data_IF_638272663744
#
_entry.id   IF_638272663744
#
_cell.length_a   1.000
_cell.length_b   1.000
_cell.length_c   1.000
_cell.angle_alpha   90.00
_cell.angle_beta   90.00
_cell.angle_gamma   90.00
#
_symmetry.space_group_name_H-M   'P 1'
#
loop_
_entity.id
_entity.type
_entity.pdbx_description
1 polymer ?
#
# COMPACT_ATOMS: atom_id res chain seq x y z
N UNK A 1 -35.01 -16.16 -2.07
CA UNK A 1 -33.70 -16.21 -2.88
C UNK A 1 -32.58 -15.68 -1.87
N UNK A 2 -31.65 -16.53 -1.14
CA UNK A 2 -30.94 -16.08 0.29
C UNK A 2 -29.78 -15.75 -0.97
N UNK A 3 -29.19 -14.03 -0.93
CA UNK A 3 -28.51 -14.17 -1.45
C UNK A 3 -27.08 -13.42 -0.66
N UNK A 4 -26.33 -14.74 -0.41
CA UNK A 4 -24.96 -14.55 0.64
C UNK A 4 -24.55 -13.46 0.70
N UNK A 5 -24.44 -12.58 1.62
CA UNK A 5 -23.38 -11.21 1.62
C UNK A 5 -21.96 -11.77 0.59
N UNK A 6 -21.42 -12.82 1.15
CA UNK A 6 -20.02 -13.41 0.80
C UNK A 6 -19.57 -13.30 -0.71
N UNK A 7 -20.77 -13.56 -1.53
CA UNK A 7 -21.10 -13.91 -3.01
C UNK A 7 -20.49 -12.39 -3.73
N UNK A 8 -21.42 -11.65 -3.36
CA UNK A 8 -21.25 -10.60 -3.59
C UNK A 8 -19.97 -9.34 -3.71
N UNK A 9 -19.12 -9.77 -1.98
CA UNK A 9 -18.04 -9.31 -1.92
C UNK A 9 -16.91 -9.98 -2.96
N UNK A 10 -17.23 -11.55 -3.37
CA UNK A 10 -16.01 -11.53 -4.23
C UNK A 10 -16.05 -11.13 -5.66
N UNK A 11 -17.01 -10.95 -6.05
CA UNK A 11 -17.19 -10.44 -7.19
C UNK A 11 -16.56 -8.83 -7.38
N UNK A 12 -16.83 -7.79 -6.22
CA UNK A 12 -16.31 -6.53 -5.98
C UNK A 12 -14.52 -6.65 -6.58
N UNK A 13 -14.33 -7.79 -5.38
CA UNK A 13 -12.41 -8.18 -5.28
C UNK A 13 -12.05 -8.12 -7.03
N UNK A 14 -12.93 -9.31 -7.30
CA UNK A 14 -12.46 -9.57 -8.94
C UNK A 14 -12.78 -8.87 -9.83
N UNK A 15 -13.57 -7.70 -9.75
CA UNK A 15 -13.96 -6.47 -10.67
C UNK A 15 -12.82 -5.49 -10.75
N UNK A 16 -12.27 -5.27 -9.67
CA UNK A 16 -11.12 -4.43 -8.93
C UNK A 16 -9.81 -4.78 -9.57
N UNK A 17 -9.45 -6.32 -9.05
CA UNK A 17 -8.53 -6.68 -9.84
C UNK A 17 -8.80 -6.53 -11.53
N UNK A 18 -9.61 -7.17 -12.14
CA UNK A 18 -9.32 -6.90 -13.61
C UNK A 18 -9.56 -5.37 -13.81
N UNK A 19 -9.83 -4.78 -13.76
CA UNK A 19 -9.34 -3.04 -13.56
C UNK A 19 -7.82 -2.47 -13.76
N UNK A 20 -7.40 -2.97 -12.61
CA UNK A 20 -5.86 -2.45 -12.57
C UNK A 20 -5.47 -3.78 -13.44
N UNK A 21 -5.42 -4.57 -14.00
CA UNK A 21 -4.74 -5.01 -14.62
C UNK A 21 -5.07 -5.35 -16.32
N UNK A 22 -6.53 -4.48 -16.46
CA UNK A 22 -6.55 -3.83 -17.82
C UNK A 22 -6.25 -2.20 -18.29
N UNK A 23 -5.87 -1.80 -16.97
CA UNK A 23 -5.10 -0.34 -16.90
C UNK A 23 -3.79 -0.09 -17.60
N UNK A 24 -3.43 0.62 -18.09
CA UNK A 24 -2.13 1.30 -18.25
C UNK A 24 -1.12 1.61 -17.48
N UNK A 25 -0.82 0.92 -16.71
CA UNK A 25 -0.18 1.28 -15.23
C UNK A 25 1.40 0.63 -15.53
N UNK A 26 1.96 1.11 -14.79
CA UNK A 26 3.81 0.51 -14.61
C UNK A 26 3.57 -0.97 -13.57
N UNK A 27 2.53 -0.88 -12.93
CA UNK A 27 2.17 -1.44 -11.48
C UNK A 27 0.52 -2.03 -11.27
N UNK A 28 -0.18 -2.69 -11.65
CA UNK A 28 -1.53 -3.03 -11.25
C UNK A 28 -1.47 -3.42 -9.95
N UNK A 29 -0.42 -3.81 -8.99
CA UNK A 29 -0.70 -3.97 -7.61
C UNK A 29 -0.34 -2.63 -7.31
N UNK A 30 0.48 -1.63 -7.05
CA UNK A 30 0.87 -0.18 -6.55
C UNK A 30 -0.64 0.62 -7.19
N UNK A 31 -1.65 0.30 -8.58
CA UNK A 31 -3.03 0.98 -8.58
C UNK A 31 -3.94 0.38 -7.44
N UNK A 32 -3.79 -0.61 -7.22
CA UNK A 32 -4.77 -1.25 -6.34
C UNK A 32 -4.81 -0.61 -4.70
N UNK A 33 -3.13 -0.75 -4.73
CA UNK A 33 -3.06 -0.34 -3.03
C UNK A 33 -3.22 1.36 -2.89
N UNK A 34 -2.80 2.52 -4.14
CA UNK A 34 -2.73 3.40 -4.04
C UNK A 34 -4.75 3.55 -3.70
N UNK A 35 -5.30 2.99 -4.64
CA UNK A 35 -7.09 2.98 -4.59
C UNK A 35 -7.60 2.82 -2.88
N UNK A 36 -6.71 1.66 -2.56
CA UNK A 36 -7.28 0.95 -1.15
C UNK A 36 -6.78 2.73 -0.07
N UNK A 37 -5.50 2.86 -0.31
CA UNK A 37 -5.19 4.27 0.84
C UNK A 37 -5.99 5.53 0.95
N UNK A 38 -5.98 5.98 -0.53
CA UNK A 38 -7.28 7.19 -0.76
C UNK A 38 -8.78 6.55 -0.22
N UNK A 39 -9.31 5.53 -0.68
CA UNK A 39 -10.42 5.00 0.03
C UNK A 39 -10.35 4.95 1.86
N UNK A 40 -9.18 4.43 2.30
CA UNK A 40 -9.11 4.30 4.31
C UNK A 40 -8.78 5.69 4.37
N UNK A 41 -8.17 6.74 4.11
CA UNK A 41 -7.81 7.78 4.04
C UNK A 41 -9.41 8.75 4.19
N UNK A 42 -10.02 8.41 3.41
CA UNK A 42 -11.44 9.20 2.74
C UNK A 42 -12.30 8.73 3.77
N UNK A 43 -12.66 7.31 4.38
CA UNK A 43 -13.50 6.65 5.38
C UNK A 43 -12.85 7.59 6.89
N UNK A 44 -11.58 7.29 7.26
CA UNK A 44 -11.03 8.04 8.36
C UNK A 44 -11.51 9.19 8.52
N UNK A 45 -11.71 10.24 7.48
CA UNK A 45 -12.07 11.58 8.01
C UNK A 45 -13.22 11.46 7.31
N UNK A 46 -14.09 10.75 6.95
CA UNK A 46 -15.45 10.73 6.42
C UNK A 46 -16.42 11.05 7.71
N UNK A 47 -17.56 10.49 7.99
CA UNK A 47 -18.80 10.38 8.74
C UNK A 47 -18.21 9.39 9.70
N UNK A 48 -16.93 8.51 9.76
CA UNK A 48 -17.06 7.52 10.59
C UNK A 48 -15.97 7.91 11.92
N UNK A 49 -15.40 9.44 11.43
CA UNK A 49 -14.83 9.50 12.48
C UNK A 49 -15.61 10.09 14.21
N UNK A 50 -17.00 10.25 13.52
CA UNK A 50 -17.89 10.35 14.94
C UNK A 50 -18.51 9.25 15.06
N UNK A 51 -18.08 7.77 14.94
CA UNK A 51 -18.99 6.45 15.38
C UNK A 51 -17.50 6.36 16.73
N UNK A 52 -18.70 5.88 17.63
CA UNK A 52 -17.60 5.32 19.13
C UNK A 52 -16.61 4.17 18.81
N UNK A 53 -16.88 3.27 17.76
CA UNK A 53 -16.48 2.42 17.62
C UNK A 53 -15.25 2.18 17.04
N UNK A 54 -15.30 3.09 15.88
CA UNK A 54 -14.08 3.63 15.18
C UNK A 54 -12.82 4.87 15.82
N UNK A 55 -13.64 5.63 16.59
CA UNK A 55 -12.86 6.49 17.35
C UNK A 55 -12.34 5.54 18.68
N UNK A 56 -12.82 4.74 18.92
CA UNK A 56 -11.90 3.78 20.12
C UNK A 56 -10.79 3.02 19.15
N UNK A 57 -11.06 2.62 18.09
CA UNK A 57 -9.81 1.97 17.25
C UNK A 57 -8.52 2.99 17.49
N UNK A 58 -9.15 4.45 15.83
CA UNK A 58 -7.99 5.18 16.19
C UNK A 58 -7.54 5.96 17.45
N UNK A 59 -8.36 5.93 18.39
CA UNK A 59 -7.70 6.40 19.36
C UNK A 59 -6.47 4.93 20.00
N UNK A 60 -6.58 3.93 19.68
CA UNK A 60 -6.01 3.22 20.40
C UNK A 60 -4.17 2.56 19.71
N UNK A 61 -4.46 2.83 18.15
CA UNK A 61 -3.96 2.63 16.95
C UNK A 61 -3.01 3.97 16.42
N UNK A 62 -3.45 5.22 16.86
CA UNK A 62 -3.26 6.36 16.00
C UNK A 62 -2.90 5.86 14.59
N UNK A 63 -1.76 6.86 14.20
CA UNK A 63 -1.58 6.59 12.85
C UNK A 63 0.27 7.00 12.42
N UNK A 64 0.77 6.58 11.35
CA UNK A 64 2.19 6.45 10.87
C UNK A 64 2.08 8.15 10.13
N UNK A 65 3.53 8.35 10.55
CA UNK A 65 4.00 9.32 9.92
C UNK A 65 2.85 9.70 8.39
N UNK A 66 3.15 8.68 7.27
CA UNK A 66 2.88 9.30 6.11
C UNK A 66 1.38 9.30 6.21
N UNK A 67 0.43 8.42 6.95
CA UNK A 67 -0.78 8.34 7.21
C UNK A 67 -1.76 10.06 7.83
N UNK A 68 -0.65 10.27 9.07
CA UNK A 68 -0.70 11.53 9.19
C UNK A 68 -0.82 12.58 8.79
N UNK A 69 0.10 12.65 7.58
CA UNK A 69 0.25 13.69 6.64
C UNK A 69 -0.75 13.87 6.00
N UNK A 70 -1.55 12.65 5.20
CA UNK A 70 -2.71 12.34 4.63
C UNK A 70 -4.01 12.61 5.07
N UNK A 71 -4.38 12.27 6.13
CA UNK A 71 -5.17 12.70 6.88
C UNK A 71 -5.66 14.19 7.23
N UNK A 72 -4.41 14.85 7.32
CA UNK A 72 -4.14 16.43 7.61
C UNK A 72 -4.48 16.83 5.96
N UNK A 73 -3.93 15.98 4.99
CA UNK A 73 -4.15 16.88 3.76
C UNK A 73 -5.92 16.91 3.36
N UNK A 74 -6.61 15.71 4.15
CA UNK A 74 -8.12 15.68 3.87
C UNK A 74 -9.03 17.00 3.93
N UNK A 75 -8.30 18.14 4.92
CA UNK A 75 -8.81 19.01 5.26
C UNK A 75 -10.08 19.64 5.92
N UNK A 76 -10.69 18.11 6.27
CA UNK A 76 -11.37 18.09 7.85
C UNK A 76 -10.86 18.16 8.81
N UNK A 77 -10.53 19.67 9.43
CA UNK A 77 -9.12 20.27 10.37
C UNK A 77 -10.45 19.73 11.82
N UNK A 78 -11.76 20.18 11.75
CA UNK A 78 -12.36 19.24 13.12
C UNK A 78 -12.66 18.16 13.15
N UNK A 79 -12.82 17.13 12.44
CA UNK A 79 -12.35 15.90 12.25
C UNK A 79 -11.31 15.11 12.85
N UNK A 80 -10.28 15.55 12.32
CA UNK A 80 -8.78 15.58 12.45
C UNK A 80 -8.57 15.81 13.65
N UNK A 81 -8.89 17.03 14.51
CA UNK A 81 -8.45 17.77 15.82
C UNK A 81 -9.50 16.61 16.77
N UNK A 82 -10.64 15.91 16.61
CA UNK A 82 -11.20 15.26 17.43
C UNK A 82 -10.67 13.49 17.36
N UNK A 83 -9.94 13.66 16.68
CA UNK A 83 -9.36 11.87 16.69
C UNK A 83 -8.18 12.19 17.13
N UNK A 84 -7.09 13.33 16.76
CA UNK A 84 -6.12 13.53 17.82
C UNK A 84 -6.09 13.66 19.32
N UNK A 85 -7.45 14.60 19.37
CA UNK A 85 -7.31 15.39 20.70
C UNK A 85 -7.80 13.53 21.73
N UNK A 86 -8.39 12.98 21.35
CA UNK A 86 -8.83 11.53 21.93
C UNK A 86 -7.63 10.54 21.56
N UNK A 87 -6.94 10.37 21.08
CA UNK A 87 -5.51 10.28 20.66
C UNK A 87 -4.58 9.88 21.88
N UNK A 88 -4.62 11.96 21.85
CA UNK A 88 -3.47 12.11 23.13
C UNK A 88 -4.27 11.93 24.39
N UNK A 89 -5.50 12.16 24.68
CA UNK A 89 -5.69 12.11 26.12
C UNK A 89 -5.92 10.10 26.42
N UNK A 90 -5.91 9.39 25.46
CA UNK A 90 -5.43 7.91 25.37
C UNK A 90 -3.58 7.19 26.18
N UNK A 91 -2.89 8.12 25.19
CA UNK A 91 -1.39 8.04 24.96
C UNK A 91 -1.09 8.50 26.26
N UNK A 92 -1.51 9.97 27.15
CA UNK A 92 -0.81 10.65 28.37
C UNK A 92 -1.63 9.54 29.08
N UNK A 93 -2.90 8.88 29.48
CA UNK A 93 -3.43 8.32 30.52
C UNK A 93 -2.20 6.63 30.34
N UNK A 94 -2.38 6.10 29.48
CA UNK A 94 -1.56 5.32 28.93
C UNK A 94 0.17 5.06 29.97
N UNK A 95 0.64 6.20 29.51
CA UNK A 95 1.63 6.47 29.94
C UNK A 95 2.08 6.93 31.62
N UNK A 96 1.23 7.44 31.80
CA UNK A 96 0.92 7.90 33.51
C UNK A 96 1.21 7.14 34.25
N UNK A 97 -0.45 5.83 33.63
CA UNK A 97 -0.07 4.24 34.29
C UNK A 97 1.05 3.74 34.11
N UNK A 98 1.45 3.79 33.68
CA UNK A 98 2.68 3.03 33.29
C UNK A 98 4.03 3.81 33.78
N UNK A 99 4.24 4.92 34.34
CA UNK A 99 4.80 5.42 35.27
C UNK A 99 4.82 4.99 36.66
N UNK A 100 4.06 5.16 36.86
CA UNK A 100 3.54 4.86 38.83
C UNK A 100 3.71 3.05 38.92
N UNK A 101 4.16 2.36 37.72
CA UNK A 101 4.54 1.27 37.80
C UNK A 101 6.35 1.02 38.25
N UNK A 102 6.50 0.56 39.40
CA UNK A 102 7.86 0.31 39.97
C UNK A 102 8.64 -0.13 39.05
N UNK A 103 9.71 0.17 38.87
CA UNK A 103 11.02 -0.11 38.00
C UNK A 103 11.14 -1.53 38.48
N UNK A 104 11.37 -2.94 37.93
CA UNK A 104 11.83 -3.79 38.46
C UNK A 104 13.29 -3.73 38.89
N UNK A 105 13.40 -4.07 39.90
CA UNK A 105 14.51 -3.65 40.64
C UNK A 105 15.88 -4.58 39.89
N UNK A 106 17.00 -4.43 39.30
CA UNK A 106 17.36 -5.01 38.69
C UNK A 106 18.30 -6.47 39.18
N UNK A 107 17.66 -7.32 38.78
CA UNK A 107 18.75 -8.86 39.39
C UNK A 107 19.85 -8.94 38.66
N UNK A 108 20.84 -9.31 39.09
CA UNK A 108 22.21 -9.29 38.63
C UNK A 108 22.70 -10.42 37.84
N UNK A 109 21.90 -11.20 37.42
CA UNK A 109 21.94 -12.35 36.31
C UNK A 109 20.88 -12.37 35.11
N UNK A 110 19.88 -11.06 35.36
CA UNK A 110 19.11 -11.43 33.91
C UNK A 110 19.58 -9.34 33.08
N UNK A 111 19.72 -9.78 31.95
CA UNK A 111 19.41 -8.94 31.28
C UNK A 111 18.46 -7.73 31.13
N UNK A 112 18.82 -6.72 31.00
CA UNK A 112 17.44 -5.92 32.20
C UNK A 112 16.52 -5.46 30.82
N UNK A 113 15.38 -6.08 31.34
CA UNK A 113 14.17 -6.18 30.66
C UNK A 113 14.10 -4.64 30.71
N UNK A 114 13.26 -3.88 29.05
CA UNK A 114 12.75 -2.87 28.64
C UNK A 114 11.77 -2.32 29.76
N UNK A 115 12.04 -1.09 29.72
CA UNK A 115 11.20 -0.08 30.37
C UNK A 115 10.07 -0.54 29.76
N UNK A 116 8.64 -0.55 30.84
CA UNK A 116 7.57 -0.70 29.89
C UNK A 116 6.83 0.49 28.99
N UNK A 117 7.27 1.63 29.63
CA UNK A 117 7.01 2.97 28.14
C UNK A 117 7.76 2.73 27.47
N UNK A 118 8.81 2.30 27.18
CA UNK A 118 9.68 1.76 25.69
C UNK A 118 9.09 0.90 25.06
N UNK A 119 8.51 -0.33 25.47
CA UNK A 119 7.75 -1.25 24.80
C UNK A 119 6.59 -0.64 24.43
N UNK A 120 5.58 0.32 25.62
CA UNK A 120 4.57 0.76 24.67
C UNK A 120 4.60 1.70 23.68
N UNK A 121 5.57 2.65 23.69
CA UNK A 121 6.07 3.44 22.35
C UNK A 121 6.41 2.43 21.51
N UNK A 122 7.19 1.81 21.31
CA UNK A 122 7.39 0.88 20.18
C UNK A 122 6.59 0.27 19.48
N UNK A 123 5.26 0.03 20.21
CA UNK A 123 3.80 -0.71 19.78
C UNK A 123 3.15 0.05 19.16
N UNK A 124 3.61 1.67 19.60
CA UNK A 124 2.71 2.68 18.74
C UNK A 124 3.13 2.56 17.81
N UNK A 125 4.31 3.11 17.66
CA UNK A 125 4.97 3.27 16.78
C UNK A 125 4.58 2.32 14.94
N UNK A 126 4.78 0.80 15.46
CA UNK A 126 4.19 -0.31 15.23
C UNK A 126 2.65 -0.39 14.79
N UNK A 127 1.69 0.64 15.02
CA UNK A 127 0.40 0.66 15.27
C UNK A 127 0.13 2.17 13.50
N UNK A 128 -0.93 1.54 13.08
CA UNK A 128 -1.78 2.39 12.18
C UNK A 128 -2.98 2.31 11.57
N UNK A 129 -4.22 2.62 12.12
CA UNK A 129 -5.46 2.79 11.79
C UNK A 129 -5.50 2.03 10.34
N UNK A 130 -5.14 2.92 9.57
CA UNK A 130 -4.94 3.43 8.17
C UNK A 130 -4.33 2.36 7.36
N UNK A 131 -3.12 2.05 7.95
CA UNK A 131 -2.05 1.00 7.22
C UNK A 131 -3.06 -0.92 7.23
N UNK A 132 -3.45 -1.06 8.46
CA UNK A 132 -4.09 -2.41 9.28
C UNK A 132 -5.55 -2.04 8.38
N UNK A 133 -6.46 -1.33 7.80
CA UNK A 133 -7.60 -1.35 7.30
C UNK A 133 -7.06 -1.42 5.66
N UNK A 134 -5.94 -1.27 5.13
CA UNK A 134 -4.87 -0.96 3.76
C UNK A 134 -5.02 -2.55 3.73
N UNK A 135 -3.90 -3.25 4.39
CA UNK A 135 -3.47 -4.59 5.03
C UNK A 135 -4.50 -5.41 4.70
N UNK A 136 -5.79 -5.74 5.58
CA UNK A 136 -6.90 -6.71 5.67
C UNK A 136 -7.20 -6.59 4.21
N UNK A 137 -7.54 -5.43 3.26
CA UNK A 137 -8.14 -5.67 2.10
C UNK A 137 -7.21 -6.29 0.62
N UNK A 138 -5.92 -5.68 1.15
CA UNK A 138 -4.93 -5.60 -0.08
C UNK A 138 -4.60 -7.21 0.25
N UNK A 139 -4.53 -8.14 1.14
CA UNK A 139 -4.81 -9.65 1.53
C UNK A 139 -5.47 -10.08 0.42
N UNK A 140 -6.37 -9.80 0.60
CA UNK A 140 -7.11 -10.68 -0.26
C UNK A 140 -7.70 -10.29 -1.45
N UNK A 141 -6.86 -9.03 -2.09
CA UNK A 141 -6.91 -9.08 -3.67
C UNK A 141 -5.46 -9.78 -3.96
N UNK A 142 -4.78 -10.08 -3.35
CA UNK A 142 -3.67 -11.08 -3.53
C UNK A 142 -4.25 -12.07 -3.61
N UNK A 143 -5.25 -12.87 -2.74
CA UNK A 143 -5.68 -14.22 -3.09
C UNK A 143 -6.61 -13.96 -4.12
N UNK A 144 -7.65 -12.98 -4.64
CA UNK A 144 -8.19 -13.25 -5.77
C UNK A 144 -7.42 -13.07 -7.23
N UNK A 145 -6.31 -12.31 -6.64
CA UNK A 145 -5.08 -12.83 -8.30
C UNK A 145 -5.04 -13.77 -8.16
N UNK A 146 -4.01 -14.93 -7.19
CA UNK A 146 -4.32 -15.86 -7.17
C UNK A 146 -5.16 -16.95 -7.48
N UNK A 147 -6.43 -16.67 -7.00
CA UNK A 147 -8.06 -17.47 -7.77
C UNK A 147 -8.47 -17.26 -9.06
N UNK A 148 -8.14 -15.89 -9.61
CA UNK A 148 -8.34 -15.65 -11.10
C UNK A 148 -7.10 -16.67 -11.96
N UNK A 149 -5.98 -16.23 -11.39
CA UNK A 149 -5.20 -16.99 -12.36
C UNK A 149 -5.29 -18.25 -12.78
N UNK A 150 -5.85 -18.95 -11.19
CA UNK A 150 -5.99 -20.65 -11.46
C UNK A 150 -6.99 -20.68 -12.14
N UNK A 151 -8.10 -20.11 -11.93
CA UNK A 151 -9.57 -20.37 -12.76
C UNK A 151 -10.12 -19.35 -14.10
N UNK A 152 -9.45 -17.95 -14.19
CA UNK A 152 -9.68 -17.60 -15.49
C UNK A 152 -8.64 -17.05 -16.70
N UNK A 153 -8.78 -18.22 -17.48
CA UNK A 153 -8.33 -18.12 -18.82
C UNK A 153 -8.06 -16.36 -19.31
N UNK A 154 -9.00 -15.78 -19.54
CA UNK A 154 -8.83 -14.14 -19.94
C UNK A 154 -7.83 -13.44 -18.90
N UNK A 155 -8.26 -13.43 -17.60
CA UNK A 155 -7.11 -13.20 -16.61
C UNK A 155 -5.99 -13.20 -16.56
N UNK A 156 -5.46 -14.64 -17.19
CA UNK A 156 -3.50 -15.22 -17.48
C UNK A 156 -3.90 -14.17 -18.46
N UNK A 157 -4.40 -14.07 -19.61
CA UNK A 157 -4.00 -13.38 -20.59
C UNK A 157 -3.75 -11.95 -20.03
N UNK A 158 -4.45 -10.96 -19.61
CA UNK A 158 -4.07 -9.99 -18.99
C UNK A 158 -3.00 -9.56 -18.07
N UNK A 159 -2.85 -10.88 -17.41
CA UNK A 159 -1.77 -11.05 -16.57
C UNK A 159 -0.36 -10.91 -17.45
N UNK A 160 -0.54 -11.85 -18.14
CA UNK A 160 1.07 -11.84 -19.37
C UNK A 160 0.97 -10.49 -20.14
N UNK A 161 -0.18 -9.36 -20.37
CA UNK A 161 0.12 -8.12 -21.19
C UNK A 161 0.16 -6.93 -20.04
N UNK A 162 0.15 -7.73 -18.87
CA UNK A 162 0.48 -6.14 -18.09
C UNK A 162 2.11 -5.50 -18.18
N UNK A 163 2.06 -4.41 -18.41
CA UNK A 163 3.43 -4.03 -17.69
C UNK A 163 4.59 -4.38 -16.64
N UNK A 164 3.98 -5.98 -16.32
CA UNK A 164 4.72 -5.92 -14.90
C UNK A 164 4.91 -5.57 -13.60
N UNK A 165 5.87 -5.59 -12.80
CA UNK A 165 5.56 -5.26 -11.48
C UNK A 165 6.17 -4.55 -10.65
N UNK A 166 6.31 -3.63 -9.49
CA UNK A 166 7.15 -2.81 -9.15
C UNK A 166 8.23 -3.85 -8.18
N UNK A 167 9.53 -3.50 -7.88
CA UNK A 167 10.24 -4.53 -7.23
C UNK A 167 9.84 -5.25 -5.87
N UNK A 168 8.88 -4.50 -4.91
CA UNK A 168 8.35 -4.90 -3.86
C UNK A 168 7.08 -6.05 -3.96
N UNK A 169 6.67 -5.45 -5.10
CA UNK A 169 5.14 -6.39 -5.37
C UNK A 169 5.70 -7.67 -6.51
N UNK A 170 6.77 -7.32 -6.96
CA UNK A 170 6.94 -8.50 -7.51
C UNK A 170 7.86 -9.49 -6.42
N UNK A 171 8.18 -9.10 -5.53
CA UNK A 171 8.74 -10.28 -4.20
C UNK A 171 7.78 -10.64 -3.81
N UNK A 172 6.48 -9.83 -3.50
CA UNK A 172 5.40 -10.07 -2.50
C UNK A 172 4.41 -11.56 -3.34
N UNK A 173 4.19 -11.18 -4.77
CA UNK A 173 3.64 -12.26 -5.87
C UNK A 173 4.62 -13.37 -5.98
N UNK A 174 6.16 -13.66 -5.78
CA UNK A 174 6.82 -14.56 -6.17
C UNK A 174 6.45 -15.17 -4.31
N UNK A 175 6.82 -14.53 -3.77
CA UNK A 175 6.41 -15.62 -1.86
C UNK A 175 4.83 -16.10 -1.63
N UNK A 176 3.78 -15.51 -2.13
CA UNK A 176 2.49 -16.25 -2.42
C UNK A 176 1.95 -17.09 -3.13
N UNK A 177 2.92 -17.01 -4.20
CA UNK A 177 2.69 -18.02 -5.17
C UNK A 177 2.92 -19.34 -4.61
N UNK A 178 4.39 -19.33 -3.90
CA UNK A 178 4.39 -20.85 -3.16
C UNK A 178 3.14 -20.92 -2.57
N UNK A 179 2.60 -20.25 -1.56
CA UNK A 179 1.54 -21.08 -1.02
C UNK A 179 -0.30 -21.01 -1.94
N UNK A 180 -0.24 -20.68 -3.07
CA UNK A 180 -1.77 -20.44 -3.77
C UNK A 180 -1.45 -21.27 -4.99
N UNK A 181 -0.30 -21.92 -5.36
CA UNK A 181 -0.38 -22.92 -6.53
C UNK A 181 0.60 -23.92 -6.56
N UNK A 182 0.41 -24.92 -7.57
CA UNK A 182 0.89 -26.22 -7.16
C UNK A 182 1.79 -26.29 -8.91
N UNK A 183 2.68 -27.26 -9.26
CA UNK A 183 3.37 -28.15 -9.95
C UNK A 183 3.22 -27.18 -10.91
N UNK A 184 3.02 -27.57 -12.49
CA UNK A 184 3.20 -26.74 -13.31
C UNK A 184 2.55 -25.20 -13.89
N UNK A 185 1.55 -25.21 -13.19
CA UNK A 185 1.15 -23.92 -12.49
C UNK A 185 1.52 -22.75 -11.89
N UNK A 186 2.28 -23.08 -10.96
CA UNK A 186 3.72 -22.49 -10.64
C UNK A 186 4.57 -21.89 -11.03
N UNK A 187 5.08 -23.00 -11.83
CA UNK A 187 6.28 -22.95 -12.34
C UNK A 187 6.17 -21.91 -13.98
N UNK A 188 4.61 -22.15 -14.31
CA UNK A 188 4.35 -20.73 -15.47
C UNK A 188 4.35 -19.44 -14.78
N UNK A 189 3.25 -19.49 -13.74
CA UNK A 189 3.71 -18.57 -12.84
C UNK A 189 5.24 -17.86 -12.38
N UNK A 190 5.98 -18.52 -11.91
CA UNK A 190 6.94 -17.75 -11.58
C UNK A 190 7.81 -17.35 -12.33
N UNK A 191 7.74 -18.11 -14.07
CA UNK A 191 8.69 -18.25 -15.13
C UNK A 191 8.08 -16.49 -15.83
N UNK A 192 6.53 -16.19 -15.80
CA UNK A 192 5.31 -15.34 -16.53
C UNK A 192 6.06 -14.03 -15.91
N UNK A 193 6.02 -14.24 -14.76
CA UNK A 193 6.38 -13.08 -13.49
C UNK A 193 7.57 -12.98 -13.74
N UNK A 194 8.69 -13.65 -13.70
CA UNK A 194 10.30 -13.09 -13.99
C UNK A 194 9.80 -11.99 -15.03
N UNK A 195 9.84 -12.98 -16.31
CA UNK A 195 9.95 -12.59 -17.16
C UNK A 195 8.91 -10.73 -17.30
N UNK A 196 8.05 -10.72 -17.03
CA UNK A 196 7.53 -10.28 -17.01
C UNK A 196 8.36 -8.36 -16.43
N UNK A 197 8.73 -8.68 -15.22
CA UNK A 197 9.85 -7.87 -14.30
C UNK A 197 10.85 -7.65 -15.13
N UNK A 198 11.78 -8.53 -15.45
CA UNK A 198 13.02 -8.02 -16.15
C UNK A 198 12.68 -7.23 -17.63
N UNK A 199 11.85 -8.01 -18.48
CA UNK A 199 11.11 -7.11 -19.86
C UNK A 199 11.50 -5.76 -19.27
N UNK A 200 10.18 -5.58 -18.43
CA UNK A 200 9.39 -3.83 -18.29
C UNK A 200 10.75 -3.36 -17.14
N UNK A 201 11.58 -3.69 -16.52
CA UNK A 201 12.55 -3.13 -15.86
C UNK A 201 13.59 -2.90 -16.97
N UNK A 202 14.19 -3.46 -18.17
CA UNK A 202 14.74 -3.14 -19.04
C UNK A 202 14.35 -1.95 -19.43
N UNK A 203 13.23 -2.21 -20.12
CA UNK A 203 12.23 -0.50 -20.89
C UNK A 203 12.05 -0.04 -20.56
N UNK A 204 12.27 0.27 -18.93
CA UNK A 204 11.84 1.65 -18.35
C UNK A 204 13.52 2.60 -17.79
N UNK A 205 14.37 1.11 -17.58
CA UNK A 205 15.83 1.53 -18.06
C UNK A 205 16.67 2.35 -19.42
N UNK A 206 15.98 1.71 -20.45
CA UNK A 206 16.20 2.23 -21.81
C UNK A 206 15.82 3.56 -21.71
N UNK A 207 14.64 3.58 -21.19
CA UNK A 207 14.04 5.09 -21.65
C UNK A 207 14.22 6.27 -20.67
N UNK A 208 15.22 5.44 -19.86
CA UNK A 208 15.83 6.59 -18.67
C UNK A 208 17.14 7.17 -19.13
N UNK A 209 17.77 6.20 -19.79
CA UNK A 209 19.22 5.96 -20.78
C UNK A 209 19.04 7.10 -21.75
N UNK A 210 17.81 7.13 -23.09
CA UNK A 210 16.97 7.98 -24.01
C UNK A 210 17.35 9.51 -22.96
N UNK A 211 16.13 9.05 -21.66
CA UNK A 211 16.17 10.48 -20.98
C UNK A 211 17.65 11.47 -20.75
N UNK A 212 18.75 10.43 -19.83
CA UNK A 212 20.19 11.21 -20.00
C UNK A 212 20.99 11.59 -21.48
N UNK A 213 20.96 10.80 -22.33
CA UNK A 213 21.09 10.75 -23.64
C UNK A 213 20.18 12.45 -23.91
N UNK A 214 19.15 12.61 -24.23
CA UNK A 214 18.87 14.23 -24.47
C UNK A 214 19.53 15.87 -23.55
N UNK A 215 19.92 15.31 -22.45
CA UNK A 215 21.40 16.51 -22.71
C UNK A 215 22.63 16.19 -23.29
N UNK A 216 22.94 15.43 -24.01
CA UNK A 216 24.11 15.54 -24.87
C UNK A 216 23.64 16.14 -26.30
N UNK A 217 24.49 17.03 -26.33
CA UNK A 217 23.94 17.97 -27.69
C UNK A 217 23.79 17.40 -28.71
N UNK A 218 24.96 15.75 -29.31
CA UNK A 218 24.64 15.09 -30.07
C UNK A 218 22.66 14.85 -30.49
N UNK A 219 22.32 14.69 -29.34
CA UNK A 219 20.70 14.12 -29.28
C UNK A 219 19.38 14.99 -29.01
N UNK A 220 19.55 16.30 -29.33
CA UNK A 220 19.31 17.29 -28.72
C UNK A 220 17.65 17.60 -29.30
N UNK A 221 18.23 17.86 -30.71
CA UNK A 221 17.08 17.80 -32.11
C UNK A 221 16.56 16.27 -31.99
N UNK A 222 16.66 15.54 -31.49
CA UNK A 222 15.79 13.91 -31.72
C UNK A 222 14.74 13.76 -31.24
N UNK A 223 13.95 12.87 -31.12
CA UNK A 223 12.52 13.02 -30.37
C UNK A 223 12.69 12.48 -29.17
N UNK A 224 11.79 13.11 -27.75
CA UNK A 224 11.85 12.35 -26.95
C UNK A 224 11.30 11.09 -26.37
N UNK A 225 10.56 10.38 -27.30
CA UNK A 225 10.63 8.66 -27.69
C UNK A 225 9.45 8.79 -26.22
N UNK A 226 9.37 7.96 -25.46
CA UNK A 226 8.97 7.66 -24.26
C UNK A 226 10.10 7.96 -22.73
N UNK A 227 10.79 8.95 -23.51
CA UNK A 227 11.40 9.24 -21.89
C UNK A 227 10.76 10.41 -20.91
N UNK A 228 9.98 11.22 -21.69
CA UNK A 228 9.71 12.41 -20.82
C UNK A 228 8.97 11.51 -19.13
N UNK A 229 8.63 11.01 -19.28
CA UNK A 229 8.03 10.25 -17.74
C UNK A 229 9.12 9.17 -17.05
N UNK A 230 10.10 8.88 -18.12
CA UNK A 230 10.64 7.48 -17.33
C UNK A 230 11.26 7.99 -16.10
N UNK A 231 11.60 9.22 -15.76
CA UNK A 231 11.85 9.16 -14.05
C UNK A 231 10.82 8.63 -13.04
N UNK A 232 9.77 9.08 -13.49
CA UNK A 232 8.58 8.70 -12.75
C UNK A 232 7.84 7.15 -12.46
N UNK A 233 8.38 6.55 -13.65
CA UNK A 233 8.24 4.90 -14.06
C UNK A 233 9.11 4.28 -13.54
N UNK A 234 10.27 4.82 -13.15
CA UNK A 234 11.43 4.36 -12.68
C UNK A 234 10.77 4.20 -11.13
N UNK A 235 10.57 5.71 -10.57
CA UNK A 235 10.25 5.57 -9.02
C UNK A 235 9.46 4.42 -8.82
N UNK A 236 8.13 4.26 -9.55
CA UNK A 236 7.08 3.20 -9.57
C UNK A 236 7.73 1.66 -9.50
N UNK A 237 8.78 1.93 -10.63
CA UNK A 237 9.51 0.29 -10.70
C UNK A 237 10.56 0.17 -9.37
N UNK A 238 10.95 0.74 -8.70
CA UNK A 238 12.09 0.88 -7.59
C UNK A 238 11.22 0.65 -6.23
N UNK A 239 10.57 2.34 -6.06
CA UNK A 239 10.00 2.69 -4.39
C UNK A 239 8.81 1.89 -4.83
N UNK A 240 7.76 1.80 -5.30
CA UNK A 240 6.40 1.75 -5.59
C UNK A 240 6.12 2.78 -5.17
N UNK A 241 6.98 3.93 -5.87
CA UNK A 241 6.24 5.25 -5.61
C UNK A 241 5.02 5.93 -6.74
N UNK A 242 3.76 6.19 -6.25
CA UNK A 242 2.86 6.24 -7.32
C UNK A 242 2.66 7.87 -7.02
N UNK A 243 3.09 8.93 -7.68
CA UNK A 243 3.20 10.07 -7.72
C UNK A 243 1.88 10.66 -7.38
N UNK A 244 1.27 11.48 -6.47
CA UNK A 244 -0.24 12.13 -6.80
C UNK A 244 0.01 12.85 -7.65
N UNK A 245 -1.42 12.70 -8.65
CA UNK A 245 -1.29 13.35 -10.10
C UNK A 245 -1.13 14.85 -9.53
N UNK A 246 -0.12 15.30 -10.39
CA UNK A 246 0.00 17.18 -10.42
C UNK A 246 -1.42 17.20 -11.18
N UNK A 247 -2.37 17.80 -9.96
CA UNK A 247 -3.58 18.67 -10.35
C UNK A 247 -4.66 18.85 -9.89
N UNK A 248 -4.74 17.28 -8.89
CA UNK A 248 -6.16 17.95 -7.95
C UNK A 248 -5.72 18.71 -6.57
N UNK A 249 -5.24 20.14 -6.72
CA UNK A 249 -5.23 21.04 -5.57
C UNK A 249 -7.09 20.93 -5.80
N UNK A 250 -7.61 20.93 -4.80
CA UNK A 250 -9.20 21.48 -4.48
C UNK A 250 -8.83 22.73 -4.46
N UNK A 251 -9.26 23.14 -5.90
CA UNK A 251 -9.49 24.90 -5.58
C UNK A 251 -10.88 24.97 -5.14
N UNK A 252 -11.16 24.68 -3.81
CA UNK A 252 -12.17 25.39 -3.39
C UNK A 252 -11.75 26.70 -2.37
N UNK A 253 -11.94 27.97 -2.53
CA UNK A 253 -12.40 29.16 -1.98
C UNK A 253 -12.80 29.33 -0.99
#
# INVERSE_FOLDING_TARGET
RDRSPSRGLGDVYKRQVNDAFSSDCECPICSMYKALEDDAVSYTMGPSYMEDDIRAVTDKKGFCQKHLKKVYDCENRLGFALVMKTHLDRVINDIESLQDGKVAGKSMFKKADKPAVTTYTERLEGTCFVCERIDNTFQRYLDTIFHMYKHDSDFREKYKACKGFCTKHYGILLEQAANSLKGDMLDEFIKTTNSLYIENMKRVRDDVEWFINKFDHKYIDEPWKNAKDSLVRAMIKDGSYIADEPGKRNNTR
#
